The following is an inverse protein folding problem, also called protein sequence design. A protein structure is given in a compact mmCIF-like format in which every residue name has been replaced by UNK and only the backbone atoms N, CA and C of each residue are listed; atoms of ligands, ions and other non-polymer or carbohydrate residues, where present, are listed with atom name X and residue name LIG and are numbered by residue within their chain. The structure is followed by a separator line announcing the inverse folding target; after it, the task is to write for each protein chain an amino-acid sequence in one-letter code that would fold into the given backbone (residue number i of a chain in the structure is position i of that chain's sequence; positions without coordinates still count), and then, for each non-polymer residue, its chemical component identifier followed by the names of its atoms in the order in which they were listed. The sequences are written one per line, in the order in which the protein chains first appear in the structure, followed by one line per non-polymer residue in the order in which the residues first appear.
data_IF_507747777073
#
_entry.id   IF_507747777073
#
_cell.length_a   1.000
_cell.length_b   1.000
_cell.length_c   1.000
_cell.angle_alpha   90.00
_cell.angle_beta   90.00
_cell.angle_gamma   90.00
#
_symmetry.space_group_name_H-M   'P 1'
#
loop_
_entity.id
_entity.type
_entity.pdbx_description
1 polymer ?
#
# COMPACT_ATOMS: atom_id res chain seq x y z
N UNK A 1 -13.11 -11.86 12.38
CA UNK A 1 -11.06 -11.48 12.26
C UNK A 1 -12.10 -9.97 11.43
N UNK A 2 -11.30 -8.90 11.96
CA UNK A 2 -11.34 -7.66 10.33
C UNK A 2 -10.52 -7.99 9.92
N UNK A 3 -10.57 -7.20 8.61
CA UNK A 3 -9.34 -7.52 7.34
C UNK A 3 -9.05 -6.41 6.88
N UNK A 4 -7.92 -5.47 7.06
CA UNK A 4 -7.49 -4.10 6.24
C UNK A 4 -6.67 -4.64 5.25
N UNK A 5 -7.05 -3.56 4.12
CA UNK A 5 -5.82 -3.00 3.13
C UNK A 5 -4.69 -2.08 3.76
N UNK A 6 -3.80 -2.45 3.27
CA UNK A 6 -2.74 -1.39 4.01
C UNK A 6 -2.06 -0.91 2.80
N UNK A 7 -1.99 -0.05 2.20
CA UNK A 7 -0.83 0.58 1.26
C UNK A 7 -0.36 1.18 1.76
N UNK A 8 1.30 1.06 0.82
CA UNK A 8 2.24 1.29 1.58
C UNK A 8 3.51 1.79 0.36
N UNK A 9 4.49 2.45 0.57
CA UNK A 9 5.17 3.18 -0.61
C UNK A 9 6.91 3.66 -0.58
N UNK A 10 6.85 2.34 1.05
CA UNK A 10 8.42 2.89 1.23
C UNK A 10 8.55 3.80 2.30
N UNK A 11 7.57 5.01 1.98
CA UNK A 11 7.60 6.23 2.76
C UNK A 11 7.64 5.89 4.46
N UNK A 12 7.85 7.18 4.79
CA UNK A 12 7.70 7.04 6.69
C UNK A 12 6.23 6.94 6.77
N UNK A 13 5.24 7.60 5.94
CA UNK A 13 4.16 7.77 6.37
C UNK A 13 3.09 6.41 6.29
N UNK A 14 4.29 5.58 5.21
CA UNK A 14 3.16 4.08 5.17
C UNK A 14 4.14 2.90 6.38
N UNK A 15 5.32 3.64 6.74
CA UNK A 15 5.35 2.94 7.89
C UNK A 15 4.85 3.25 9.23
N UNK A 16 4.03 4.39 9.22
CA UNK A 16 3.20 5.06 10.44
C UNK A 16 1.97 4.70 10.47
N UNK A 17 1.67 4.46 9.37
CA UNK A 17 0.18 3.49 9.17
C UNK A 17 0.34 1.99 9.79
N UNK A 18 1.19 1.00 9.48
CA UNK A 18 1.24 0.06 9.78
C UNK A 18 1.71 0.22 11.29
N UNK A 19 2.63 0.71 12.03
CA UNK A 19 3.02 0.99 12.99
C UNK A 19 1.33 0.66 13.91
N UNK A 20 0.57 1.74 13.35
CA UNK A 20 -0.53 2.26 14.15
C UNK A 20 -1.40 0.98 13.71
N UNK A 21 -1.72 0.28 12.91
CA UNK A 21 -2.26 -0.95 13.03
C UNK A 21 -1.42 -2.08 13.78
N UNK A 22 -0.12 -2.42 14.23
CA UNK A 22 -0.17 -2.83 14.91
C UNK A 22 -0.27 -2.54 16.63
N UNK A 23 -0.10 -1.38 16.75
CA UNK A 23 -0.50 -0.93 18.11
C UNK A 23 -1.89 -1.25 18.48
N UNK A 24 -3.32 -1.32 17.80
CA UNK A 24 -4.32 -1.56 17.68
C UNK A 24 -4.70 -3.18 17.44
N UNK A 25 -3.72 -3.36 17.03
CA UNK A 25 -4.10 -5.14 16.84
C UNK A 25 -4.53 -5.77 18.09
N UNK A 26 -4.18 -5.66 19.28
CA UNK A 26 -4.80 -5.82 20.94
C UNK A 26 -5.94 -5.53 21.24
N UNK A 27 -6.35 -4.41 20.26
CA UNK A 27 -8.22 -3.82 20.17
C UNK A 27 -9.22 -4.48 19.98
N UNK A 28 -9.00 -5.67 19.25
CA UNK A 28 -9.62 -6.57 18.31
C UNK A 28 -9.66 -8.00 19.42
N UNK A 29 -11.01 -8.29 19.58
CA UNK A 29 -11.10 -9.67 19.86
C UNK A 29 -10.76 -11.07 19.24
N UNK A 30 -10.69 -10.59 18.00
CA UNK A 30 -9.48 -11.78 17.36
C UNK A 30 -8.64 -10.79 16.38
N UNK A 31 -6.97 -11.19 16.21
CA UNK A 31 -6.02 -10.86 15.48
C UNK A 31 -6.77 -10.67 14.02
N UNK A 32 -6.49 -9.06 13.82
CA UNK A 32 -6.43 -8.53 12.30
C UNK A 32 -6.20 -9.41 11.34
N UNK A 33 -6.15 -9.56 10.26
CA UNK A 33 -5.33 -9.87 9.12
C UNK A 33 -5.34 -8.80 7.47
N UNK A 34 -4.10 -8.72 7.39
CA UNK A 34 -3.89 -7.73 6.69
C UNK A 34 -3.53 -7.95 5.29
N UNK A 35 -3.93 -7.01 4.15
CA UNK A 35 -3.54 -7.33 2.71
C UNK A 35 -2.33 -6.19 2.92
N UNK A 36 -1.38 -5.89 2.57
CA UNK A 36 -0.31 -5.52 2.50
C UNK A 36 0.11 -5.37 0.96
N UNK A 37 -0.42 -4.00 0.59
CA UNK A 37 -0.07 -3.91 -1.14
C UNK A 37 0.73 -2.68 -1.00
N UNK A 38 1.76 -2.51 -2.15
CA UNK A 38 1.81 -1.72 -2.85
C UNK A 38 2.03 -1.93 -4.59
N UNK A 39 1.68 -0.20 -4.70
CA UNK A 39 0.94 -0.17 -6.57
C UNK A 39 2.58 0.17 -6.97
N UNK A 40 2.70 -0.11 -7.99
CA UNK A 40 4.22 0.83 -9.05
C UNK A 40 2.95 1.44 -9.99
N UNK A 41 3.15 2.75 -10.70
CA UNK A 41 2.66 3.27 -11.60
C UNK A 41 3.29 2.68 -12.98
N UNK A 42 2.76 2.27 -14.29
CA UNK A 42 2.83 1.93 -14.95
C UNK A 42 4.45 2.25 -16.00
N UNK A 43 5.66 2.23 -16.36
CA UNK A 43 6.07 3.17 -16.51
C UNK A 43 5.93 3.58 -17.65
N UNK A 44 5.73 4.70 -18.61
CA UNK A 44 5.97 5.20 -19.68
C UNK A 44 6.82 4.66 -21.04
N UNK A 45 6.37 4.14 -22.06
CA UNK A 45 7.39 3.44 -23.13
C UNK A 45 7.90 4.57 -23.61
N UNK A 46 7.35 5.77 -23.52
CA UNK A 46 8.45 7.37 -24.45
C UNK A 46 9.76 7.45 -23.40
N UNK A 47 9.87 6.35 -21.91
CA UNK A 47 11.23 6.48 -21.57
C UNK A 47 11.96 5.36 -21.74
N UNK A 48 12.10 4.69 -22.64
CA UNK A 48 12.66 3.62 -23.31
C UNK A 48 13.27 2.44 -22.07
N UNK A 49 12.61 2.64 -21.10
CA UNK A 49 12.83 1.55 -20.33
C UNK A 49 12.18 0.18 -20.59
N UNK A 50 11.38 -0.23 -21.40
CA UNK A 50 10.25 -1.09 -21.47
C UNK A 50 11.08 -1.73 -22.85
N UNK A 51 11.61 -0.96 -23.63
CA UNK A 51 12.43 -1.25 -24.43
C UNK A 51 13.54 -1.65 -24.44
N UNK A 52 14.30 -1.22 -23.51
CA UNK A 52 15.83 -1.46 -23.26
C UNK A 52 15.99 -2.91 -22.87
N UNK A 53 14.70 -3.28 -21.61
CA UNK A 53 15.17 -4.18 -20.73
C UNK A 53 13.75 -5.41 -21.43
N UNK A 54 13.37 -4.92 -21.81
CA UNK A 54 12.30 -6.46 -22.22
C UNK A 54 10.88 -6.60 -21.09
N UNK A 55 10.03 -7.59 -21.78
CA UNK A 55 8.64 -7.51 -20.82
C UNK A 55 9.80 -8.18 -19.95
N UNK A 56 10.40 -9.08 -19.39
CA UNK A 56 10.92 -9.98 -18.40
C UNK A 56 11.41 -8.99 -17.15
N UNK A 57 12.79 -8.16 -17.93
CA UNK A 57 13.21 -7.17 -17.52
C UNK A 57 12.18 -5.82 -17.00
N UNK A 58 10.94 -5.73 -17.42
CA UNK A 58 10.07 -4.98 -17.03
C UNK A 58 9.49 -5.20 -15.69
N UNK A 59 9.15 -6.91 -15.49
CA UNK A 59 8.60 -7.44 -14.61
C UNK A 59 9.68 -7.48 -13.60
N UNK A 60 10.71 -8.09 -13.87
CA UNK A 60 11.96 -8.00 -12.68
C UNK A 60 11.60 -6.68 -12.18
N UNK A 61 11.63 -5.68 -12.76
CA UNK A 61 11.66 -4.31 -12.07
C UNK A 61 10.88 -3.81 -11.02
N UNK A 62 10.11 -4.26 -12.19
CA UNK A 62 8.50 -3.66 -10.61
C UNK A 62 8.73 -5.03 -8.96
N UNK A 63 9.01 -6.08 -9.84
CA UNK A 63 9.16 -7.01 -8.62
C UNK A 63 10.22 -6.39 -7.84
N UNK A 64 11.34 -5.92 -8.17
CA UNK A 64 12.31 -5.45 -6.80
C UNK A 64 11.70 -4.38 -6.47
N UNK A 65 10.88 -3.14 -6.97
CA UNK A 65 10.44 -1.56 -7.06
C UNK A 65 9.78 -2.13 -5.84
N UNK A 66 8.39 -3.24 -5.90
CA UNK A 66 7.83 -3.47 -4.91
C UNK A 66 8.09 -4.37 -3.24
N UNK A 67 8.59 -4.79 -4.33
CA UNK A 67 9.75 -5.77 -2.49
C UNK A 67 10.63 -4.44 -1.65
N UNK A 68 11.25 -3.51 -2.40
CA UNK A 68 11.93 -2.77 -1.22
C UNK A 68 10.65 -1.91 -0.71
N UNK A 69 9.41 -1.57 -1.85
CA UNK A 69 8.44 -0.82 -0.52
C UNK A 69 7.97 -1.25 0.57
N UNK A 70 7.99 -2.72 0.16
CA UNK A 70 7.13 -3.36 1.38
C UNK A 70 8.12 -3.68 2.27
N UNK A 71 9.47 -3.83 2.62
CA UNK A 71 10.59 -4.28 3.01
C UNK A 71 10.50 -3.80 4.35
N UNK A 72 10.58 -2.68 4.70
CA UNK A 72 10.16 -2.29 6.39
C UNK A 72 8.82 -2.28 7.07
N UNK A 73 7.46 -2.71 6.11
CA UNK A 73 6.57 -2.76 7.15
C UNK A 73 6.52 -4.33 7.17
N UNK A 74 7.28 -4.84 6.31
CA UNK A 74 7.04 -6.56 6.16
C UNK A 74 7.99 -7.12 7.52
N UNK A 75 9.03 -6.28 7.91
CA UNK A 75 9.32 -6.54 9.34
C UNK A 75 8.59 -6.27 10.47
N UNK A 76 7.92 -4.97 10.37
CA UNK A 76 7.44 -4.42 11.52
C UNK A 76 6.21 -5.25 11.98
N UNK A 77 5.54 -5.82 10.74
CA UNK A 77 4.43 -7.07 11.00
C UNK A 77 5.12 -8.45 11.35
N UNK A 78 6.24 -8.57 11.03
CA UNK A 78 6.54 -10.24 11.24
C UNK A 78 6.88 -9.63 12.81
N UNK A 79 7.92 -8.38 13.15
CA UNK A 79 8.04 -8.50 14.60
C UNK A 79 7.15 -8.57 15.58
N UNK A 80 5.79 -8.28 14.82
CA UNK A 80 4.92 -8.41 15.62
C UNK A 80 3.56 -9.58 15.84
N UNK A 81 4.18 -10.21 15.13
CA UNK A 81 3.45 -11.46 15.05
C UNK A 81 2.08 -11.33 13.67
N UNK A 82 1.87 -10.69 12.70
CA UNK A 82 0.72 -10.15 12.78
C UNK A 82 0.54 -10.96 11.32
N UNK A 83 -0.49 -11.24 11.21
CA UNK A 83 -0.56 -12.07 9.60
C UNK A 83 -0.98 -11.54 8.74
N UNK A 84 -0.38 -11.22 7.65
CA UNK A 84 -0.55 -10.05 6.18
C UNK A 84 -0.28 -11.34 4.86
N UNK A 85 -0.85 -10.65 4.05
CA UNK A 85 -0.62 -10.73 2.56
C UNK A 85 0.25 -9.96 2.08
N UNK A 86 1.41 -10.01 1.33
CA UNK A 86 2.27 -9.30 0.43
C UNK A 86 1.42 -9.39 -0.78
N UNK A 87 1.35 -7.84 -1.49
CA UNK A 87 0.92 -7.79 -3.07
C UNK A 87 1.62 -6.83 -3.39
N UNK A 88 2.42 -7.18 -4.39
CA UNK A 88 2.85 -5.97 -5.61
C UNK A 88 2.16 -5.95 -7.60
N UNK A 89 1.27 -4.41 -7.14
CA UNK A 89 0.66 -4.35 -8.28
C UNK A 89 1.05 -3.35 -9.32
N UNK A 90 0.51 -3.22 -10.21
CA UNK A 90 1.11 -2.47 -11.06
C UNK A 90 0.05 -2.06 -11.88
N UNK A 91 -0.51 -0.36 -11.88
CA UNK A 91 -1.72 -0.06 -12.63
C UNK A 91 -1.58 1.81 -11.63
N UNK A 92 -2.80 2.34 -11.60
CA UNK A 92 -3.49 3.34 -11.24
C UNK A 92 -3.55 3.22 -9.67
N UNK A 93 -2.54 3.76 -9.23
CA UNK A 93 -3.08 3.74 -7.63
C UNK A 93 -3.90 3.54 -6.68
N UNK A 94 -4.62 4.79 -6.74
CA UNK A 94 -6.11 4.64 -6.15
C UNK A 94 -7.05 3.55 -6.56
N UNK A 95 -6.89 3.76 -8.15
CA UNK A 95 -7.93 2.39 -8.44
C UNK A 95 -7.67 1.42 -7.93
N UNK A 96 -6.46 0.88 -8.26
CA UNK A 96 -5.89 -0.27 -8.17
C UNK A 96 -6.15 -0.86 -6.10
N UNK A 97 -5.65 0.32 -5.27
CA UNK A 97 -5.83 -0.03 -4.04
C UNK A 97 -7.81 -0.37 -4.06
N UNK A 98 -8.14 0.10 -4.36
CA UNK A 98 -9.70 0.20 -4.45
C UNK A 98 -10.34 -1.66 -4.58
N UNK A 99 -9.43 -1.35 -6.11
CA UNK A 99 -10.17 -2.81 -6.44
C UNK A 99 -9.22 -3.57 -5.65
N UNK A 100 -8.49 -3.70 -5.12
CA UNK A 100 -8.04 -5.00 -4.50
C UNK A 100 -8.68 -5.35 -2.80
N UNK A 101 -9.07 -4.04 -2.34
CA UNK A 101 -9.86 -4.17 -0.97
C UNK A 101 -11.43 -4.89 -1.04
N UNK A 102 -11.94 -4.31 -2.26
CA UNK A 102 -12.75 -5.00 -2.59
C UNK A 102 -12.77 -6.83 -2.61
N UNK A 103 -12.04 -7.00 -3.58
CA UNK A 103 -11.42 -8.33 -4.11
C UNK A 103 -10.86 -9.10 -3.06
N UNK A 104 -10.85 -8.61 -2.22
CA UNK A 104 -9.89 -9.40 -0.86
C UNK A 104 -10.87 -9.46 -0.23
N UNK A 105 -12.36 -8.91 0.22
CA UNK A 105 -13.37 -8.67 1.04
C UNK A 105 -12.86 -7.68 2.48
N UNK A 106 -11.84 -6.81 2.00
CA UNK A 106 -11.40 -6.09 3.61
C UNK A 106 -12.64 -5.35 3.63
N UNK A 107 -12.50 -5.19 5.19
CA UNK A 107 -13.40 -3.93 6.29
C UNK A 107 -13.29 -3.04 6.15
N UNK A 108 -11.49 -2.52 5.87
CA UNK A 108 -11.21 -1.09 5.83
C UNK A 108 -9.68 -0.63 5.38
N UNK A 109 -9.52 0.12 4.11
CA UNK A 109 -8.45 0.73 3.69
C UNK A 109 -7.48 1.54 4.24
N UNK A 110 -6.54 1.30 4.83
CA UNK A 110 -5.25 2.10 5.86
C UNK A 110 -4.72 2.61 4.81
N UNK A 111 -4.38 4.24 4.83
CA UNK A 111 -3.50 4.50 3.81
C UNK A 111 -2.58 5.83 4.91
N UNK A 112 -1.12 6.25 4.35
CA UNK A 112 -0.89 7.23 5.02
C UNK A 112 -1.52 8.78 4.30
N UNK A 113 -1.69 9.63 4.66
CA UNK A 113 -2.69 10.78 4.40
C UNK A 113 -1.00 11.36 2.98
N UNK A 114 -0.02 10.85 3.72
CA UNK A 114 0.77 11.92 2.17
C UNK A 114 1.49 10.44 2.03
N UNK A 115 2.35 10.60 0.77
CA UNK A 115 3.20 9.97 0.52
C UNK A 115 4.70 10.09 -0.13
N UNK A 116 5.51 9.26 -0.83
CA UNK A 116 6.73 9.93 -1.81
C UNK A 116 6.66 11.21 -2.03
N UNK A 117 7.82 12.21 -2.02
CA UNK A 117 7.51 13.31 -2.38
C UNK A 117 6.24 14.57 -2.07
N UNK A 118 5.48 14.28 -1.07
CA UNK A 118 4.97 14.87 -0.26
C UNK A 118 5.89 16.13 0.10
N UNK A 119 5.22 17.16 -0.08
CA UNK A 119 5.60 18.39 0.33
C UNK A 119 5.22 18.83 1.87
N UNK A 120 6.09 19.46 3.06
CA UNK A 120 5.53 20.00 4.08
C UNK A 120 4.10 21.06 4.11
N UNK A 121 3.82 20.87 3.59
CA UNK A 121 2.46 22.27 2.75
C UNK A 121 0.95 21.43 2.31
N UNK A 122 1.15 20.13 2.37
CA UNK A 122 0.43 19.46 1.66
C UNK A 122 -0.52 18.30 3.08
N UNK A 123 -1.84 18.39 3.07
CA UNK A 123 -2.10 17.70 4.31
C UNK A 123 -2.85 16.57 3.92
N UNK A 124 -3.18 16.54 2.66
CA UNK A 124 -3.43 15.28 1.45
C UNK A 124 -2.95 15.20 0.85
N UNK A 125 -2.30 13.61 0.80
CA UNK A 125 -1.67 13.32 -1.20
C UNK A 125 -2.77 12.97 -1.77
N UNK A 126 -2.41 12.85 -2.99
CA UNK A 126 -3.16 12.58 -3.73
C UNK A 126 -3.98 11.37 -3.99
N UNK A 127 -2.82 10.21 -3.77
CA UNK A 127 -3.54 9.48 -3.74
C UNK A 127 -4.60 9.02 -2.88
N UNK A 128 -4.09 9.72 -1.53
CA UNK A 128 -5.56 9.37 -0.49
C UNK A 128 -6.65 10.32 -0.63
N UNK A 129 -6.25 10.99 -1.64
CA UNK A 129 -7.60 11.74 -1.72
C UNK A 129 -8.67 11.01 -2.99
N UNK A 130 -8.06 10.51 -3.74
CA UNK A 130 -8.50 9.70 -4.84
C UNK A 130 -9.12 8.52 -4.15
N UNK A 131 -7.93 7.77 -3.12
CA UNK A 131 -8.67 6.15 -2.47
C UNK A 131 -10.32 7.09 -1.98
N UNK A 132 -10.29 8.02 -1.11
CA UNK A 132 -11.20 8.29 -0.32
C UNK A 132 -12.64 8.32 -1.67
N UNK A 133 -12.33 8.88 -2.43
CA UNK A 133 -13.64 9.37 -3.79
C UNK A 133 -13.36 7.71 -4.42
N UNK A 134 -13.16 6.78 -4.54
CA UNK A 134 -13.37 5.73 -5.05
C UNK A 134 -13.59 3.91 -4.12
N UNK A 135 -13.09 4.12 -2.93
CA UNK A 135 -13.24 3.16 -1.93
C UNK A 135 -14.71 3.12 -1.25
N UNK A 136 -15.40 1.47 -1.63
CA UNK A 136 -16.41 1.23 -0.90
C UNK A 136 -16.87 0.58 0.57
N UNK A 137 -15.52 0.95 1.11
CA UNK A 137 -15.40 1.03 2.27
C UNK A 137 -14.99 1.92 3.26
N UNK A 138 -14.66 1.93 4.85
CA UNK A 138 -14.47 3.23 5.33
C UNK A 138 -12.74 3.41 5.02
N UNK A 139 -11.77 4.29 5.22
CA UNK A 139 -10.58 4.55 4.83
C UNK A 139 -10.67 5.16 5.85
N UNK A 140 -9.39 4.83 6.72
CA UNK A 140 -8.17 5.71 7.73
C UNK A 140 -7.13 6.07 7.23
N UNK A 141 -7.00 7.54 7.49
CA UNK A 141 -6.02 8.40 7.02
C UNK A 141 -5.37 8.56 8.16
N UNK A 142 -4.00 8.30 8.08
CA UNK A 142 -2.72 8.05 8.92
C UNK A 142 -1.74 9.21 8.75
N UNK A 143 -1.52 10.01 9.83
CA UNK A 143 -0.66 11.36 9.70
C UNK A 143 0.81 11.20 9.73
#
# INVERSE_FOLDING_TARGET
MPKFLVAVDGSSHAKKAVRMLVAQAAWYKTAPEIVLVTVHRPVPPIHGLGRAVGKKGLERYYQEEGEAALLECRKILDAAGIRYTPEIAVGDIAETIATKASAHGCDEIVVGSRGLGATANVLLGSVATRVLHLADVPVTLVR
#
